data_IF_626560147411
#
_entry.id   IF_626560147411
#
_cell.length_a   1.000
_cell.length_b   1.000
_cell.length_c   1.000
_cell.angle_alpha   90.00
_cell.angle_beta   90.00
_cell.angle_gamma   90.00
#
_symmetry.space_group_name_H-M   'P 1'
#
loop_
_entity.id
_entity.type
_entity.pdbx_description
1 polymer ?
#
# COMPACT_ATOMS: atom_id res chain seq x y z
N UNK A 1 8.15 39.24 18.12
CA UNK A 1 8.07 38.48 16.69
C UNK A 1 8.70 37.59 16.27
N UNK A 2 8.67 36.78 15.82
CA UNK A 2 9.39 35.39 15.49
C UNK A 2 10.58 34.94 14.35
N UNK A 3 11.37 34.21 14.64
CA UNK A 3 11.41 33.29 13.34
C UNK A 3 11.50 31.73 14.10
N UNK A 4 10.51 31.00 13.42
CA UNK A 4 10.52 29.85 14.05
C UNK A 4 11.47 28.40 13.08
N UNK A 5 11.96 27.57 14.00
CA UNK A 5 12.54 26.33 13.46
C UNK A 5 12.46 25.94 12.30
N UNK A 6 12.08 26.52 11.30
CA UNK A 6 11.10 25.55 10.15
C UNK A 6 11.81 26.59 8.43
N UNK A 7 13.20 27.44 8.90
CA UNK A 7 13.36 27.84 7.62
C UNK A 7 14.61 27.32 7.26
N UNK A 8 14.97 26.02 5.94
CA UNK A 8 15.44 25.56 5.81
C UNK A 8 16.48 26.75 4.88
N UNK A 9 18.12 26.75 4.97
CA UNK A 9 18.62 27.55 4.40
C UNK A 9 19.73 26.75 3.71
N UNK A 10 19.63 26.38 2.61
CA UNK A 10 20.97 25.51 1.79
C UNK A 10 21.18 27.24 0.82
N UNK A 11 22.36 27.76 1.46
CA UNK A 11 23.25 28.97 1.34
C UNK A 11 24.50 28.02 1.71
N UNK A 12 25.04 27.54 -0.13
CA UNK A 12 26.36 28.41 -0.63
C UNK A 12 27.17 28.66 0.39
N UNK A 13 28.02 28.40 1.75
CA UNK A 13 29.29 29.22 1.55
C UNK A 13 30.15 28.19 0.96
N UNK A 14 31.25 29.15 0.35
CA UNK A 14 32.47 28.31 -0.52
C UNK A 14 33.32 28.98 0.07
N UNK A 15 34.15 27.83 0.25
CA UNK A 15 35.42 27.79 0.77
C UNK A 15 36.16 26.95 1.89
N UNK A 16 37.12 26.01 1.61
CA UNK A 16 38.06 25.74 0.68
C UNK A 16 38.21 24.41 -0.19
N UNK A 17 38.10 23.89 -1.08
CA UNK A 17 37.74 22.34 -1.57
C UNK A 17 38.79 21.67 -1.15
N UNK A 18 38.64 21.30 -0.37
CA UNK A 18 39.37 19.68 -0.20
C UNK A 18 38.02 18.68 -0.96
N UNK A 19 38.91 18.19 -2.33
CA UNK A 19 37.91 17.51 -2.89
C UNK A 19 37.37 16.18 -1.90
N UNK A 20 37.04 16.05 -1.37
CA UNK A 20 36.54 14.28 -0.68
C UNK A 20 36.52 13.99 -2.41
N UNK A 21 36.97 12.71 -1.98
CA UNK A 21 36.37 11.81 -2.88
C UNK A 21 34.72 11.05 -3.53
N UNK A 22 34.24 10.91 -4.20
CA UNK A 22 32.96 10.16 -4.29
C UNK A 22 32.42 9.48 -3.15
N UNK A 23 34.09 8.55 -2.98
CA UNK A 23 33.64 7.32 -1.69
C UNK A 23 33.33 7.83 -0.60
N UNK A 24 34.57 9.03 0.15
CA UNK A 24 34.28 9.69 1.01
C UNK A 24 32.76 9.82 1.53
N UNK A 25 32.50 11.32 0.34
CA UNK A 25 30.70 11.86 0.38
C UNK A 25 30.29 10.62 0.59
N UNK A 26 29.98 9.29 -0.09
CA UNK A 26 28.99 8.39 0.50
C UNK A 26 28.97 7.65 1.64
N UNK A 27 30.51 7.80 2.30
CA UNK A 27 30.68 7.56 3.71
C UNK A 27 30.39 7.89 4.42
N UNK A 28 29.82 9.18 4.31
CA UNK A 28 29.34 10.64 5.55
C UNK A 28 27.60 11.07 4.95
N UNK A 29 27.50 11.00 3.83
CA UNK A 29 26.23 11.36 3.71
C UNK A 29 24.89 10.59 3.81
N UNK A 30 25.60 8.42 3.14
CA UNK A 30 24.44 7.58 4.07
C UNK A 30 24.27 7.86 5.24
N UNK A 31 24.87 7.65 6.02
CA UNK A 31 24.74 7.88 7.97
C UNK A 31 23.37 8.93 8.25
N UNK A 32 24.14 10.32 7.19
CA UNK A 32 23.13 11.42 7.29
C UNK A 32 21.78 11.32 6.56
N UNK A 33 21.42 10.43 5.81
CA UNK A 33 20.57 10.85 5.04
C UNK A 33 19.51 9.43 5.83
N UNK A 34 20.50 7.71 6.39
CA UNK A 34 19.61 7.09 6.84
C UNK A 34 18.84 7.77 8.48
N UNK A 35 19.72 8.71 9.46
CA UNK A 35 18.93 9.38 10.28
C UNK A 35 18.12 10.12 9.89
N UNK A 36 17.91 11.05 8.92
CA UNK A 36 16.53 11.77 8.11
C UNK A 36 15.60 10.89 8.37
N UNK A 37 15.50 9.55 7.22
CA UNK A 37 14.87 8.49 7.15
C UNK A 37 13.98 8.01 8.13
N UNK A 38 15.06 8.05 8.99
CA UNK A 38 14.60 7.34 10.65
C UNK A 38 13.75 8.25 11.30
N UNK A 39 13.69 9.77 11.31
CA UNK A 39 13.33 10.77 11.57
C UNK A 39 12.06 11.02 11.59
N UNK A 40 11.82 10.78 10.15
CA UNK A 40 10.48 10.81 9.63
C UNK A 40 9.45 9.86 9.88
N UNK A 41 9.98 8.69 9.68
CA UNK A 41 9.14 7.52 10.16
C UNK A 41 8.84 7.51 11.89
N UNK A 42 9.89 7.65 12.38
CA UNK A 42 9.22 7.69 13.86
C UNK A 42 8.09 9.09 14.08
N UNK A 43 8.62 10.66 13.24
CA UNK A 43 7.34 11.41 12.98
C UNK A 43 6.02 11.02 13.13
N UNK A 44 5.99 10.45 11.85
CA UNK A 44 4.69 9.47 11.09
C UNK A 44 4.44 8.60 12.02
N UNK A 45 5.23 7.71 12.69
CA UNK A 45 4.44 6.70 13.14
C UNK A 45 3.56 7.52 14.42
N UNK A 46 4.27 8.83 15.22
CA UNK A 46 3.42 9.53 16.79
C UNK A 46 2.56 9.95 15.53
N UNK A 47 2.31 10.28 14.35
CA UNK A 47 1.03 10.96 14.02
C UNK A 47 -0.10 9.73 14.08
N UNK A 48 0.24 8.92 13.16
CA UNK A 48 -0.84 7.99 13.22
C UNK A 48 -1.22 7.50 14.81
N UNK A 49 -0.38 7.46 15.40
CA UNK A 49 -0.79 6.61 17.05
C UNK A 49 -1.91 8.11 17.36
N UNK A 50 -1.46 9.43 17.15
CA UNK A 50 -2.56 10.03 17.69
C UNK A 50 -3.67 10.13 17.17
N UNK A 51 -3.45 10.15 16.15
CA UNK A 51 -5.14 10.37 14.77
C UNK A 51 -6.07 9.13 15.26
N UNK A 52 -5.18 7.66 15.34
CA UNK A 52 -5.86 6.20 15.83
C UNK A 52 -6.77 6.71 17.40
N UNK A 53 -5.79 6.85 17.77
CA UNK A 53 -6.61 7.27 19.60
C UNK A 53 -7.71 8.31 19.63
N UNK A 54 -7.32 9.14 18.77
CA UNK A 54 -8.56 10.39 18.62
C UNK A 54 -10.13 9.43 17.73
N UNK A 55 -9.55 8.70 16.71
CA UNK A 55 -10.44 8.40 16.32
C UNK A 55 -11.58 7.19 16.75
N UNK A 56 -10.77 6.83 17.46
CA UNK A 56 -11.04 5.43 18.59
C UNK A 56 -11.36 5.83 19.54
N UNK A 57 -11.79 7.43 20.16
CA UNK A 57 -12.46 7.69 21.45
C UNK A 57 -11.44 7.26 22.45
N UNK A 58 -9.74 6.78 22.44
CA UNK A 58 -8.83 6.39 23.43
C UNK A 58 -8.48 7.48 24.42
N UNK A 59 -8.23 6.88 25.69
CA UNK A 59 -7.32 8.02 26.13
C UNK A 59 -5.63 8.04 25.80
N UNK A 60 -5.21 9.25 25.54
CA UNK A 60 -3.55 9.07 25.15
C UNK A 60 -2.72 8.75 26.28
N UNK A 61 -3.30 8.60 27.69
CA UNK A 61 -2.20 9.32 28.90
C UNK A 61 -2.34 6.87 28.74
N UNK A 62 -3.22 6.19 28.70
CA UNK A 62 -3.04 4.96 28.59
C UNK A 62 -2.19 3.95 27.90
N UNK A 63 -1.66 4.43 26.37
CA UNK A 63 -1.14 4.61 25.39
C UNK A 63 0.19 5.00 25.05
N UNK A 64 0.82 5.66 26.41
CA UNK A 64 2.12 6.56 25.83
C UNK A 64 3.01 6.20 25.97
N UNK A 65 3.01 3.93 26.35
CA UNK A 65 4.18 3.43 26.21
C UNK A 65 3.56 1.94 24.83
N UNK A 66 3.06 2.46 24.23
CA UNK A 66 2.83 1.34 22.96
C UNK A 66 3.87 0.83 22.10
N UNK A 67 4.13 -0.28 22.05
CA UNK A 67 5.65 -0.59 20.93
C UNK A 67 4.85 -0.08 19.68
N UNK A 68 6.15 0.05 18.73
CA UNK A 68 5.94 0.36 17.00
C UNK A 68 5.20 -1.25 16.76
N UNK A 69 5.06 -2.15 17.13
CA UNK A 69 4.37 -2.70 16.62
C UNK A 69 2.61 -3.14 16.65
N UNK A 70 2.20 -2.72 18.36
CA UNK A 70 1.02 -2.48 18.17
C UNK A 70 0.70 -0.76 17.25
N UNK A 71 1.16 0.38 17.94
CA UNK A 71 0.86 1.59 16.51
C UNK A 71 0.79 0.94 15.37
N UNK A 72 1.12 0.03 14.81
CA UNK A 72 1.05 -0.26 13.27
C UNK A 72 -0.22 -1.42 13.28
N UNK A 73 -0.34 -2.57 14.13
CA UNK A 73 -1.71 -3.48 14.28
C UNK A 73 -2.69 -2.62 14.70
N UNK A 74 -2.60 -1.48 15.90
CA UNK A 74 -3.98 -0.47 15.79
C UNK A 74 -4.54 -0.21 14.31
N UNK A 75 -3.34 0.35 13.82
CA UNK A 75 -3.69 0.95 12.23
C UNK A 75 -4.03 -0.19 11.72
N UNK A 76 -3.56 -0.83 11.35
CA UNK A 76 -4.44 -1.83 10.56
C UNK A 76 -5.89 -2.30 10.82
N UNK A 77 -6.12 -2.55 12.20
CA UNK A 77 -7.30 -2.91 12.21
C UNK A 77 -8.32 -2.00 12.56
N UNK A 78 -8.01 -0.59 12.80
CA UNK A 78 -8.72 0.68 12.29
C UNK A 78 -8.80 0.47 10.98
N UNK A 79 -8.26 0.50 10.21
CA UNK A 79 -8.44 0.97 8.84
C UNK A 79 -8.98 -0.39 8.16
N UNK A 80 -9.48 -1.58 8.18
CA UNK A 80 -10.24 -2.67 8.44
C UNK A 80 -11.52 -2.47 8.83
N UNK A 81 -11.92 -1.44 9.82
CA UNK A 81 -13.15 -1.50 10.69
C UNK A 81 -13.60 -0.24 9.51
N UNK A 82 -13.05 0.78 9.15
CA UNK A 82 -13.62 1.57 8.95
C UNK A 82 -13.88 1.05 7.00
N UNK A 83 -13.30 0.17 6.41
CA UNK A 83 -13.77 -0.38 5.25
C UNK A 83 -15.06 -0.75 5.24
N UNK A 84 -15.32 -1.75 6.50
CA UNK A 84 -16.06 -2.67 6.53
C UNK A 84 -17.43 -1.38 7.23
N UNK A 85 -17.43 -0.81 7.67
CA UNK A 85 -18.56 0.22 7.85
C UNK A 85 -18.72 0.81 6.94
N UNK A 86 -17.53 1.54 6.09
CA UNK A 86 -18.03 2.23 4.63
C UNK A 86 -19.19 1.40 3.74
N UNK A 87 -18.32 -0.23 3.41
CA UNK A 87 -19.78 -0.93 2.87
C UNK A 87 -20.61 -0.92 2.99
N UNK A 88 -20.70 -1.19 4.75
CA UNK A 88 -22.48 -1.50 5.01
C UNK A 88 -22.94 -0.38 5.28
N UNK A 89 -22.63 1.10 5.21
CA UNK A 89 -22.82 1.90 5.24
C UNK A 89 -23.32 2.19 3.54
N UNK A 90 -22.73 2.07 2.50
CA UNK A 90 -23.18 1.63 0.81
C UNK A 90 -23.90 0.79 0.63
N UNK A 91 -23.82 -0.44 1.28
CA UNK A 91 -25.34 -1.44 0.93
C UNK A 91 -26.58 -1.23 1.79
N UNK A 92 -26.58 -0.09 3.18
CA UNK A 92 -27.64 0.58 3.79
C UNK A 92 -28.15 1.62 3.18
N UNK A 93 -27.55 2.25 2.13
CA UNK A 93 -28.14 3.52 1.34
C UNK A 93 -28.64 3.31 -0.25
N UNK A 94 -27.60 2.04 -0.29
CA UNK A 94 -28.59 1.95 -1.48
C UNK A 94 -27.86 0.41 -1.77
N UNK A 95 -29.24 -0.61 -1.91
CA UNK A 95 -29.45 -2.19 -2.45
C UNK A 95 -28.98 -2.21 -3.34
N UNK A 96 -29.35 -0.93 -4.31
CA UNK A 96 -28.32 -1.85 -5.79
C UNK A 96 -27.11 -2.45 -5.46
N UNK A 97 -26.20 -1.73 -4.50
CA UNK A 97 -24.66 -1.76 -4.61
C UNK A 97 -24.46 -3.48 -4.71
N UNK A 98 -25.36 -3.83 -3.78
CA UNK A 98 -24.89 -5.09 -3.73
C UNK A 98 -25.81 -6.38 -4.79
N UNK A 99 -26.93 -5.67 -5.84
CA UNK A 99 -27.56 -6.26 -6.81
C UNK A 99 -26.09 -6.53 -7.62
N UNK A 100 -25.59 -4.92 -8.11
CA UNK A 100 -24.60 -4.85 -9.44
C UNK A 100 -23.55 -5.61 -9.04
N UNK A 101 -22.95 -5.70 -7.95
CA UNK A 101 -21.54 -6.80 -7.09
C UNK A 101 -22.24 -8.21 -7.47
N UNK A 102 -23.16 -8.33 -7.04
CA UNK A 102 -23.42 -9.86 -7.28
C UNK A 102 -23.82 -10.43 -8.69
N UNK A 103 -24.68 -9.33 -9.29
CA UNK A 103 -24.14 -9.42 -10.85
C UNK A 103 -23.14 -9.69 -11.93
N UNK A 104 -22.37 -8.37 -11.54
CA UNK A 104 -20.56 -8.80 -11.86
C UNK A 104 -20.15 -9.66 -11.69
N UNK A 105 -19.86 -10.25 -10.55
CA UNK A 105 -19.69 -11.56 -9.83
C UNK A 105 -20.09 -12.82 -10.69
N UNK A 106 -21.23 -12.70 -10.54
CA UNK A 106 -22.10 -14.01 -11.62
C UNK A 106 -21.85 -13.92 -12.86
N UNK A 107 -21.67 -12.75 -13.35
CA UNK A 107 -21.23 -13.04 -14.97
C UNK A 107 -19.57 -13.45 -15.45
N UNK A 108 -18.67 -13.24 -13.81
CA UNK A 108 -17.28 -13.12 -14.54
C UNK A 108 -17.13 -14.74 -14.10
N UNK A 109 -17.90 -15.36 -13.18
CA UNK A 109 -18.21 -16.42 -12.85
C UNK A 109 -18.23 -17.61 -13.92
N UNK A 110 -19.43 -16.61 -14.67
CA UNK A 110 -20.21 -18.06 -15.67
C UNK A 110 -19.06 -17.87 -16.79
N UNK A 111 -18.18 -16.53 -17.34
CA UNK A 111 -16.64 -16.19 -18.25
C UNK A 111 -15.77 -17.63 -18.05
N UNK A 112 -14.82 -17.78 -16.31
CA UNK A 112 -14.68 -18.49 -16.03
C UNK A 112 -15.22 -19.84 -16.38
N UNK A 113 -16.65 -20.47 -15.94
CA UNK A 113 -16.89 -21.69 -16.16
C UNK A 113 -16.94 -22.14 -17.85
N UNK A 114 -17.21 -20.87 -18.79
CA UNK A 114 -17.47 -21.31 -19.84
C UNK A 114 -15.89 -21.35 -20.34
N UNK A 115 -14.80 -20.67 -20.13
CA UNK A 115 -13.41 -20.54 -20.54
C UNK A 115 -13.03 -22.14 -20.22
N UNK A 116 -13.50 -22.41 -18.96
CA UNK A 116 -12.56 -24.23 -18.46
C UNK A 116 -13.57 -24.82 -19.45
N UNK A 117 -15.23 -24.54 -19.73
CA UNK A 117 -15.51 -25.53 -20.77
C UNK A 117 -14.82 -25.65 -22.22
N UNK A 118 -15.00 -24.49 -22.22
CA UNK A 118 -13.96 -24.29 -23.99
C UNK A 118 -12.88 -25.03 -23.87
N UNK A 119 -11.90 -25.16 -23.08
CA UNK A 119 -10.57 -25.41 -22.48
C UNK A 119 -11.02 -27.04 -22.41
N UNK A 120 -12.08 -27.29 -22.23
CA UNK A 120 -12.20 -28.86 -21.84
C UNK A 120 -12.29 -29.35 -23.50
N UNK A 121 -13.55 -28.78 -24.53
CA UNK A 121 -13.62 -28.50 -25.24
C UNK A 121 -12.17 -28.89 -26.48
N UNK A 122 -10.87 -27.97 -26.59
CA UNK A 122 -9.89 -28.25 -26.84
C UNK A 122 -8.88 -29.37 -26.50
N UNK A 123 -9.32 -29.67 -25.70
CA UNK A 123 -8.91 -31.07 -24.58
C UNK A 123 -9.51 -32.41 -25.51
N UNK A 124 -10.47 -32.39 -26.28
CA UNK A 124 -11.24 -33.22 -26.51
C UNK A 124 -11.23 -33.10 -28.21
N UNK A 125 -11.04 -32.20 -28.54
CA UNK A 125 -10.73 -32.55 -30.21
C UNK A 125 -10.05 -33.43 -30.18
N UNK A 126 -10.53 -34.43 -31.39
CA UNK A 126 -10.24 -35.89 -32.14
C UNK A 126 -8.81 -35.36 -32.51
N UNK A 127 -7.41 -35.97 -32.38
CA UNK A 127 -6.78 -35.99 -33.40
C UNK A 127 -7.12 -36.57 -34.70
N UNK A 128 -7.37 -35.65 -35.63
CA UNK A 128 -6.75 -36.34 -37.46
C UNK A 128 -6.81 -34.73 -37.85
N UNK A 129 -5.15 -34.39 -37.64
CA UNK A 129 -4.74 -33.47 -38.41
C UNK A 129 -3.00 -33.93 -38.29
N UNK A 130 -2.92 -35.30 -38.05
CA UNK A 130 -0.90 -35.70 -37.95
C UNK A 130 -1.04 -36.39 -39.27
N UNK A 131 -1.93 -36.97 -39.93
CA UNK A 131 -1.76 -37.88 -41.44
C UNK A 131 -2.91 -37.09 -42.35
N UNK A 132 -1.95 -36.05 -43.15
CA UNK A 132 -2.54 -35.93 -44.50
C UNK A 132 -1.15 -35.37 -45.41
N UNK A 133 0.15 -35.40 -45.72
CA UNK A 133 0.55 -34.63 -46.70
C UNK A 133 0.92 -36.06 -47.74
N UNK A 134 0.05 -35.70 -48.99
CA UNK A 134 0.33 -36.59 -50.38
C UNK A 134 0.91 -35.65 -51.16
N UNK A 135 1.35 -36.10 -51.97
CA UNK A 135 2.53 -35.75 -53.52
C UNK A 135 3.80 -34.13 -52.63
N UNK A 136 5.09 -34.91 -53.30
CA UNK A 136 5.75 -35.72 -54.36
C UNK A 136 6.54 -36.53 -53.54
#
# INVERSE_FOLDING_TARGET
>A
MPISEDEYDFRTSQEPQVSMSKAELRKTHKPIMEKRRRARINHCLNEIKSLILEAMNKDPARHSKLEKADILEMAVKHLQNVQRQQLALAMATDPSVLRKFKSGFNECATEIDRYKNNLKFLKFLPLPFQQFNPLK
#
